data_IF_364399436912
#
_entry.id   IF_364399436912
#
_cell.length_a   1.000
_cell.length_b   1.000
_cell.length_c   1.000
_cell.angle_alpha   90.00
_cell.angle_beta   90.00
_cell.angle_gamma   90.00
#
_symmetry.space_group_name_H-M   'P 1'
#
loop_
_entity.id
_entity.type
_entity.pdbx_description
1 polymer ?
#
# COMPACT_ATOMS: atom_id res chain seq x y z
N UNK A 1 -20.78 18.22 -10.63
CA UNK A 1 -18.98 18.59 -11.05
C UNK A 1 -18.85 18.16 -12.09
N UNK A 2 -17.69 19.27 -13.08
CA UNK A 2 -17.53 19.06 -14.52
C UNK A 2 -15.69 18.93 -13.89
N UNK A 3 -15.42 17.72 -14.76
CA UNK A 3 -14.14 17.54 -15.00
C UNK A 3 -13.49 15.58 -14.64
N UNK A 4 -12.13 15.72 -14.57
CA UNK A 4 -12.61 14.44 -14.86
C UNK A 4 -10.76 14.26 -14.42
N UNK A 5 -10.61 13.12 -13.68
CA UNK A 5 -9.10 12.60 -12.94
C UNK A 5 -8.55 11.44 -14.10
N UNK A 6 -7.44 11.99 -14.33
CA UNK A 6 -6.16 11.57 -15.54
C UNK A 6 -5.28 10.88 -14.26
N UNK A 7 -4.90 9.45 -14.73
CA UNK A 7 -3.76 9.22 -14.19
C UNK A 7 -3.17 8.17 -14.89
N UNK A 8 -2.03 8.50 -15.62
CA UNK A 8 -1.34 7.77 -17.07
C UNK A 8 -2.10 8.03 -18.31
N UNK A 9 -2.80 9.10 -18.20
CA UNK A 9 -3.91 9.35 -19.69
C UNK A 9 -5.44 8.26 -19.18
N UNK A 10 -5.45 8.20 -18.52
CA UNK A 10 -6.55 7.34 -18.53
C UNK A 10 -7.58 7.68 -16.87
N UNK A 11 -9.34 8.22 -17.70
CA UNK A 11 -10.04 8.26 -16.64
C UNK A 11 -10.32 7.52 -15.24
N UNK A 12 -9.64 7.93 -14.01
CA UNK A 12 -10.38 7.15 -13.20
C UNK A 12 -11.81 7.41 -12.50
N UNK A 13 -11.89 8.20 -13.12
CA UNK A 13 -13.78 8.74 -12.52
C UNK A 13 -14.54 7.72 -13.25
N UNK A 14 -14.30 7.43 -14.72
CA UNK A 14 -14.85 6.38 -15.55
C UNK A 14 -14.44 5.17 -15.83
N UNK A 15 -12.86 4.82 -15.10
CA UNK A 15 -12.77 3.28 -15.03
C UNK A 15 -13.62 1.88 -13.85
N UNK A 16 -13.49 1.20 -14.94
CA UNK A 16 -14.35 0.08 -13.92
C UNK A 16 -13.83 -0.18 -12.82
N UNK A 17 -14.32 -0.89 -11.80
CA UNK A 17 -13.89 -1.36 -10.39
C UNK A 17 -12.37 -1.91 -9.93
N UNK A 18 -12.58 -3.11 -11.10
CA UNK A 18 -11.45 -4.06 -11.37
C UNK A 18 -9.93 -3.16 -11.88
N UNK A 19 -10.44 -2.54 -12.57
CA UNK A 19 -8.85 -1.69 -13.10
C UNK A 19 -8.61 -0.33 -11.83
N UNK A 20 -9.67 0.34 -11.20
CA UNK A 20 -9.36 0.75 -9.78
C UNK A 20 -8.54 0.19 -9.06
N UNK A 21 -8.71 -1.27 -8.88
CA UNK A 21 -8.66 -1.82 -7.93
C UNK A 21 -6.57 -2.54 -8.23
N UNK A 22 -6.53 -2.41 -9.39
CA UNK A 22 -5.17 -2.47 -9.77
C UNK A 22 -4.34 -1.34 -9.95
N UNK A 23 -4.81 0.00 -9.86
CA UNK A 23 -4.34 1.36 -9.36
C UNK A 23 -4.21 1.21 -8.21
N UNK A 24 -5.09 1.46 -6.96
CA UNK A 24 -4.98 1.61 -5.71
C UNK A 24 -3.85 0.23 -5.49
N UNK A 25 -3.59 1.06 -4.22
CA UNK A 25 -2.73 0.27 -3.48
C UNK A 25 -1.00 -0.25 -4.27
N UNK A 26 -0.87 -0.34 -5.14
CA UNK A 26 -0.12 -0.87 -5.62
C UNK A 26 0.79 0.34 -6.16
N UNK A 27 0.01 1.15 -7.12
CA UNK A 27 0.35 2.65 -8.31
C UNK A 27 0.29 3.69 -7.38
N UNK A 28 -1.06 3.81 -7.03
CA UNK A 28 -1.72 4.93 -5.71
C UNK A 28 -2.15 4.24 -4.48
N UNK A 29 -0.97 4.71 -3.24
CA UNK A 29 -1.19 4.30 -1.71
C UNK A 29 -1.73 6.38 -1.23
N UNK A 30 -2.56 5.81 0.16
CA UNK A 30 -2.59 7.28 1.02
C UNK A 30 -1.99 7.52 1.90
N UNK A 31 -1.33 7.93 2.15
CA UNK A 31 -0.44 8.44 3.75
C UNK A 31 -2.07 9.15 4.81
N UNK A 32 -2.54 8.68 6.04
CA UNK A 32 -3.92 9.58 6.35
C UNK A 32 -3.08 10.34 7.13
N UNK A 33 -3.42 12.03 7.31
CA UNK A 33 -3.20 12.89 8.20
C UNK A 33 -3.07 12.50 9.65
N UNK A 34 -4.21 11.54 10.20
CA UNK A 34 -4.47 10.92 11.96
C UNK A 34 -3.45 9.24 11.47
N UNK A 35 -1.93 9.39 11.78
CA UNK A 35 -1.65 7.97 11.45
C UNK A 35 -2.36 6.93 12.16
N UNK A 36 -2.46 7.70 13.42
CA UNK A 36 -3.74 6.15 14.40
C UNK A 36 -4.58 5.63 13.75
N UNK A 37 -5.18 6.26 12.65
CA UNK A 37 -6.15 5.53 12.08
C UNK A 37 -5.86 4.47 11.12
N UNK A 38 -4.78 4.66 10.96
CA UNK A 38 -4.27 3.85 9.00
C UNK A 38 -3.99 2.49 9.73
N UNK A 39 -3.46 1.96 10.89
CA UNK A 39 -3.06 1.12 11.34
C UNK A 39 -4.14 0.41 12.02
N UNK A 40 -4.13 -1.16 11.81
CA UNK A 40 -5.10 -1.72 13.09
C UNK A 40 -4.17 -2.55 14.22
N UNK A 41 -4.52 -1.61 15.33
CA UNK A 41 -4.08 -2.24 16.63
C UNK A 41 -4.07 -3.79 17.19
N UNK A 42 -5.17 -4.59 16.58
CA UNK A 42 -5.33 -5.97 16.62
C UNK A 42 -3.56 -6.59 15.94
N UNK A 43 -3.10 -6.02 14.89
CA UNK A 43 -2.54 -6.40 13.72
C UNK A 43 -1.16 -6.27 14.41
N UNK A 44 0.05 -7.18 13.95
CA UNK A 44 1.64 -6.11 14.23
C UNK A 44 1.95 -5.60 12.81
N UNK A 45 2.98 -4.91 12.58
CA UNK A 45 3.02 -4.24 11.70
C UNK A 45 3.75 -4.80 10.62
N UNK A 46 4.78 -6.32 11.01
CA UNK A 46 4.81 -7.24 9.83
C UNK A 46 3.74 -8.05 9.09
N UNK A 47 2.05 -8.05 9.64
CA UNK A 47 1.48 -8.68 9.30
C UNK A 47 0.54 -7.62 8.59
N UNK A 48 0.27 -6.35 9.08
CA UNK A 48 -0.15 -5.41 7.83
C UNK A 48 0.14 -5.16 7.11
N UNK A 49 1.66 -4.80 6.69
CA UNK A 49 3.04 -4.43 5.69
C UNK A 49 2.59 -5.85 4.64
N UNK A 50 3.17 -6.82 5.64
CA UNK A 50 2.87 -8.16 4.61
C UNK A 50 1.45 -8.68 3.83
N UNK A 51 0.80 -8.22 4.07
CA UNK A 51 -0.86 -8.27 3.78
C UNK A 51 -0.22 -7.80 2.43
N UNK A 52 -0.40 -6.06 2.36
CA UNK A 52 -0.48 -5.39 1.36
C UNK A 52 0.82 -5.81 -0.08
N UNK A 53 2.00 -6.49 0.82
CA UNK A 53 2.91 -6.86 -0.33
C UNK A 53 2.78 -8.07 -0.67
N UNK A 54 1.26 -9.19 -0.45
CA UNK A 54 1.06 -10.27 -0.92
C UNK A 54 0.14 -9.61 -1.94
N UNK A 55 -0.83 -8.97 -1.55
CA UNK A 55 -1.80 -8.97 -2.55
C UNK A 55 -1.47 -7.67 -3.42
N UNK A 56 -0.61 -7.08 -3.35
CA UNK A 56 -0.15 -6.23 -4.91
C UNK A 56 1.00 -6.41 -5.28
N UNK A 57 1.94 -7.09 -4.73
CA UNK A 57 2.87 -7.82 -5.64
C UNK A 57 3.47 -9.04 -5.75
N UNK A 58 2.68 -10.08 -4.95
CA UNK A 58 2.40 -11.54 -5.40
C UNK A 58 3.45 -12.21 -4.46
N UNK A 59 4.08 -11.19 -3.56
CA UNK A 59 5.31 -11.60 -3.05
C UNK A 59 5.23 -13.17 -2.17
N UNK A 60 6.00 -13.97 -1.70
CA UNK A 60 5.98 -14.81 -0.80
C UNK A 60 6.29 -14.46 0.69
N UNK A 61 5.95 -15.09 1.91
CA UNK A 61 6.16 -14.58 3.21
C UNK A 61 7.51 -14.25 3.76
N UNK A 62 8.20 -15.43 3.15
CA UNK A 62 10.02 -14.81 3.33
C UNK A 62 10.61 -13.60 2.70
N UNK A 63 10.13 -13.37 1.15
CA UNK A 63 10.54 -12.17 0.07
C UNK A 63 9.87 -10.96 0.93
N UNK A 64 8.61 -10.85 1.18
CA UNK A 64 7.87 -9.49 1.77
C UNK A 64 8.33 -9.16 3.45
N UNK A 65 9.26 -9.93 3.85
CA UNK A 65 9.50 -10.16 5.14
C UNK A 65 10.67 -9.28 4.83
N UNK A 66 11.92 -9.81 3.99
CA UNK A 66 12.86 -9.18 4.03
C UNK A 66 12.76 -7.73 3.36
N UNK A 67 11.90 -6.97 1.91
CA UNK A 67 11.22 -5.85 1.81
C UNK A 67 10.61 -5.37 3.23
N UNK A 68 9.88 -5.65 4.01
CA UNK A 68 9.41 -5.02 4.90
C UNK A 68 10.50 -4.36 6.09
N UNK A 69 11.98 -5.67 5.83
CA UNK A 69 12.54 -4.51 7.38
C UNK A 69 13.59 -3.56 5.98
N UNK A 70 13.66 -3.73 4.95
CA UNK A 70 14.03 -2.75 3.89
C UNK A 70 13.58 -1.45 4.26
N UNK A 71 12.48 -1.69 4.02
CA UNK A 71 11.33 -0.20 4.16
C UNK A 71 11.56 0.39 5.71
N UNK A 72 11.46 -0.12 6.36
CA UNK A 72 11.66 -0.05 7.75
C UNK A 72 12.70 0.96 8.01
N UNK A 73 13.79 -0.17 7.89
CA UNK A 73 15.23 0.88 7.86
C UNK A 73 15.11 2.37 6.98
N UNK A 74 14.79 1.81 6.26
CA UNK A 74 14.92 3.21 5.07
C UNK A 74 13.91 4.49 5.90
N UNK A 75 12.91 4.13 6.66
CA UNK A 75 12.40 5.32 7.19
C UNK A 75 12.68 5.31 8.84
N UNK A 76 14.11 5.10 9.01
CA UNK A 76 14.64 5.33 10.26
C UNK A 76 14.30 4.26 11.32
N UNK A 77 13.31 2.94 10.91
CA UNK A 77 12.73 2.45 12.36
C UNK A 77 14.04 1.36 12.61
N UNK A 78 15.21 1.49 13.13
CA UNK A 78 16.50 0.26 13.25
C UNK A 78 16.17 -0.57 13.89
N UNK A 79 15.45 -0.83 14.42
CA UNK A 79 15.11 -2.17 15.54
C UNK A 79 14.17 -3.38 14.97
N UNK A 80 13.87 -3.15 13.13
CA UNK A 80 12.94 -3.85 12.90
C UNK A 80 13.64 -5.28 12.46
N UNK A 81 14.68 -5.77 13.01
CA UNK A 81 15.12 -7.39 12.97
C UNK A 81 14.94 -8.13 14.38
#
# INVERSE_FOLDING_TARGET
PAGDILFNGESLLHAPEAALRKVRGNQIAMIFQEPMVSLNPLHTIEKQLAEVLMLHRGLRREAARAEIVECLERVGIRQAK
#
